data_IF_350358606740
#
_entry.id   IF_350358606740
#
_cell.length_a   1.000
_cell.length_b   1.000
_cell.length_c   1.000
_cell.angle_alpha   90.00
_cell.angle_beta   90.00
_cell.angle_gamma   90.00
#
_symmetry.space_group_name_H-M   'P 1'
#
loop_
_entity.id
_entity.type
_entity.pdbx_description
1 polymer ?
#
# COMPACT_ATOMS: atom_id res chain seq x y z
N UNK A 1 -5.57 -49.47 31.58
CA UNK A 1 -4.38 -48.33 30.38
C UNK A 1 -4.83 -47.76 29.37
N UNK A 2 -5.57 -46.58 29.73
CA UNK A 2 -6.23 -45.56 28.86
C UNK A 2 -5.75 -44.36 28.87
N UNK A 3 -5.31 -43.52 28.47
CA UNK A 3 -4.66 -41.95 27.74
C UNK A 3 -5.63 -41.53 26.96
N UNK A 4 -6.56 -40.87 27.67
CA UNK A 4 -7.28 -39.91 26.82
C UNK A 4 -6.49 -38.70 26.46
N UNK A 5 -6.72 -38.83 25.00
CA UNK A 5 -6.11 -37.78 24.35
C UNK A 5 -6.81 -36.75 24.22
N UNK A 6 -6.72 -35.98 25.13
CA UNK A 6 -7.57 -34.50 24.58
C UNK A 6 -7.25 -33.63 23.82
N UNK A 7 -7.85 -33.99 22.81
CA UNK A 7 -7.55 -32.66 21.45
C UNK A 7 -8.24 -31.74 21.73
N UNK A 8 -7.44 -30.42 22.53
CA UNK A 8 -7.90 -29.56 22.95
C UNK A 8 -8.34 -28.27 22.03
N UNK A 9 -9.20 -28.72 20.99
CA UNK A 9 -9.84 -27.25 20.13
C UNK A 9 -9.50 -26.05 21.06
N UNK A 10 -8.61 -25.45 20.67
CA UNK A 10 -8.30 -24.14 21.30
C UNK A 10 -8.98 -23.01 21.12
N UNK A 11 -10.14 -22.98 22.28
CA UNK A 11 -11.01 -21.78 22.24
C UNK A 11 -9.92 -20.66 22.68
N UNK A 12 -9.90 -19.81 21.62
CA UNK A 12 -9.21 -18.79 21.85
C UNK A 12 -10.05 -17.39 22.06
N UNK A 13 -9.34 -16.78 22.99
CA UNK A 13 -9.77 -16.06 24.29
C UNK A 13 -10.65 -14.71 23.08
N UNK A 14 -11.41 -14.32 23.66
CA UNK A 14 -12.33 -12.50 22.54
C UNK A 14 -10.93 -12.17 22.94
N UNK A 15 -9.99 -11.56 23.77
CA UNK A 15 -9.25 -10.31 23.18
C UNK A 15 -8.15 -10.93 22.18
N UNK A 16 -7.49 -12.01 22.28
CA UNK A 16 -6.86 -13.10 21.00
C UNK A 16 -7.80 -12.76 19.71
N UNK A 17 -8.90 -13.13 19.47
CA UNK A 17 -9.69 -13.05 18.47
C UNK A 17 -9.77 -11.35 17.59
N UNK A 18 -10.23 -10.66 19.19
CA UNK A 18 -9.98 -9.13 18.86
C UNK A 18 -8.73 -8.47 17.91
N UNK A 19 -7.93 -9.18 18.43
CA UNK A 19 -5.84 -8.78 18.22
C UNK A 19 -5.74 -9.41 16.75
N UNK A 20 -6.23 -10.74 16.70
CA UNK A 20 -5.64 -11.11 15.28
C UNK A 20 -6.52 -10.37 14.01
N UNK A 21 -7.86 -10.06 14.24
CA UNK A 21 -8.94 -9.04 13.31
C UNK A 21 -8.35 -7.71 13.04
N UNK A 22 -7.63 -7.25 14.00
CA UNK A 22 -7.15 -5.89 13.83
C UNK A 22 -5.38 -6.25 13.07
N UNK A 23 -4.39 -7.39 13.40
CA UNK A 23 -3.84 -7.65 12.73
C UNK A 23 -3.88 -7.73 11.13
N UNK A 24 -4.54 -8.84 11.02
CA UNK A 24 -5.30 -9.17 9.67
C UNK A 24 -5.72 -8.26 8.77
N UNK A 25 -6.47 -6.98 9.40
CA UNK A 25 -7.04 -5.66 8.88
C UNK A 25 -6.12 -4.48 8.44
N UNK A 26 -5.10 -4.89 9.05
CA UNK A 26 -4.37 -3.41 9.14
C UNK A 26 -3.07 -4.17 7.65
N UNK A 27 -2.94 -5.70 8.08
CA UNK A 27 -2.19 -5.85 6.61
C UNK A 27 -3.03 -5.89 5.08
N UNK A 28 -4.54 -6.34 5.61
CA UNK A 28 -5.02 -6.22 4.28
C UNK A 28 -5.32 -4.58 3.83
N UNK A 29 -5.50 -3.65 4.82
CA UNK A 29 -5.49 -2.28 4.62
C UNK A 29 -4.18 -1.97 3.71
N UNK A 30 -3.20 -2.28 3.94
CA UNK A 30 -1.85 -2.22 4.09
C UNK A 30 -1.44 -2.14 2.04
N UNK A 31 -1.79 -3.84 2.01
CA UNK A 31 -2.06 -4.20 0.35
C UNK A 31 -2.87 -3.50 -0.07
N UNK A 32 -4.22 -3.08 0.48
CA UNK A 32 -4.89 -2.47 -0.67
C UNK A 32 -4.53 -0.93 -1.20
N UNK A 33 -3.89 -0.72 -0.13
CA UNK A 33 -3.09 1.17 -0.24
C UNK A 33 -2.34 1.21 -1.52
N UNK A 34 -1.39 -0.14 -0.99
CA UNK A 34 -0.04 0.06 -1.87
C UNK A 34 -0.76 -0.40 -2.99
N UNK A 35 -2.14 -1.20 -3.68
CA UNK A 35 -2.03 -1.64 -4.88
C UNK A 35 -2.69 -1.06 -5.46
N UNK A 36 -3.73 0.30 -5.09
CA UNK A 36 -4.36 1.68 -5.41
C UNK A 36 -3.30 2.16 -5.42
N UNK A 37 -2.31 2.96 -5.27
CA UNK A 37 -1.45 3.74 -5.29
C UNK A 37 -0.44 3.02 -6.67
N UNK A 38 -0.19 2.03 -6.90
CA UNK A 38 0.51 1.52 -7.79
C UNK A 38 -0.40 1.82 -9.01
N UNK A 39 -1.82 1.46 -8.81
CA UNK A 39 -2.57 1.81 -10.06
C UNK A 39 -2.75 3.02 -10.38
N UNK A 40 -2.58 4.58 -9.34
CA UNK A 40 -2.62 6.15 -10.14
C UNK A 40 -1.63 5.45 -10.70
N UNK A 41 -0.01 5.29 -10.35
CA UNK A 41 1.01 5.35 -11.01
C UNK A 41 1.08 4.72 -12.42
N UNK A 42 0.36 3.42 -12.40
CA UNK A 42 0.71 2.90 -14.08
C UNK A 42 -0.30 3.52 -14.87
N UNK A 43 -1.55 3.81 -14.53
CA UNK A 43 -2.71 4.63 -15.12
C UNK A 43 -2.09 5.70 -16.24
N UNK A 44 -1.71 6.77 -15.82
CA UNK A 44 -1.17 7.64 -17.09
C UNK A 44 0.18 7.12 -17.75
N UNK A 45 0.64 6.33 -17.48
CA UNK A 45 1.82 5.80 -18.32
C UNK A 45 1.06 4.58 -19.32
N UNK A 46 0.23 4.03 -19.17
CA UNK A 46 -0.90 3.56 -20.02
C UNK A 46 -1.62 3.96 -20.79
N UNK A 47 -1.88 5.15 -20.31
CA UNK A 47 -2.85 6.24 -21.30
C UNK A 47 -1.85 6.51 -22.21
N UNK A 48 -0.87 7.25 -22.46
CA UNK A 48 0.05 7.79 -22.86
C UNK A 48 0.82 6.99 -23.55
N UNK A 49 1.24 5.54 -23.72
CA UNK A 49 1.72 4.49 -23.86
C UNK A 49 3.13 5.35 -24.01
N UNK A 50 3.62 5.58 -22.71
CA UNK A 50 4.76 5.83 -22.11
C UNK A 50 5.54 4.65 -21.31
N UNK A 51 6.43 4.30 -21.45
CA UNK A 51 7.36 3.53 -20.88
C UNK A 51 7.19 2.29 -20.66
N UNK A 52 6.70 1.88 -22.05
CA UNK A 52 5.70 0.20 -22.53
C UNK A 52 6.82 -0.58 -23.10
N UNK A 53 7.85 0.12 -22.87
CA UNK A 53 9.26 -0.84 -23.83
C UNK A 53 9.47 -1.99 -23.37
N UNK A 54 9.14 -2.93 -24.51
CA UNK A 54 9.33 -4.90 -24.23
C UNK A 54 9.64 -5.26 -23.22
N UNK A 55 10.96 -4.93 -22.29
CA UNK A 55 11.18 -5.03 -20.93
C UNK A 55 10.52 -4.92 -19.53
N UNK A 56 9.75 -4.07 -19.84
CA UNK A 56 8.75 -3.23 -18.77
C UNK A 56 7.52 -4.00 -18.16
N UNK A 57 6.82 -4.68 -18.58
CA UNK A 57 5.74 -5.53 -18.71
C UNK A 57 6.17 -6.35 -17.63
N UNK A 58 7.34 -7.32 -17.95
CA UNK A 58 8.17 -8.32 -17.43
C UNK A 58 8.17 -7.60 -16.10
N UNK A 59 9.42 -6.74 -16.04
CA UNK A 59 9.48 -6.16 -14.56
C UNK A 59 8.10 -5.37 -13.65
N UNK A 60 7.43 -5.58 -14.20
CA UNK A 60 6.12 -4.95 -13.28
C UNK A 60 5.41 -6.04 -12.88
N UNK A 61 5.30 -7.06 -13.12
CA UNK A 61 4.99 -8.87 -12.86
C UNK A 61 5.98 -8.88 -11.22
N UNK A 62 6.97 -8.72 -11.45
CA UNK A 62 8.39 -8.90 -10.12
C UNK A 62 8.10 -7.60 -9.22
N UNK A 63 7.57 -6.47 -9.70
CA UNK A 63 7.18 -5.48 -8.49
C UNK A 63 5.87 -5.55 -7.73
N UNK A 64 5.11 -6.29 -8.76
CA UNK A 64 3.30 -6.28 -7.77
C UNK A 64 3.97 -7.00 -6.26
N UNK A 65 4.09 -8.31 -5.88
CA UNK A 65 4.56 -9.10 -5.04
C UNK A 65 4.98 -8.19 -3.79
N UNK A 66 5.99 -7.63 -4.56
CA UNK A 66 7.21 -6.65 -3.67
C UNK A 66 6.41 -5.27 -3.06
N UNK A 67 5.56 -4.70 -3.36
CA UNK A 67 4.90 -3.99 -3.53
C UNK A 67 4.04 -4.59 -2.08
N UNK A 68 3.00 -5.60 -3.10
CA UNK A 68 2.01 -5.82 -1.88
C UNK A 68 2.48 -6.15 -0.04
N UNK A 69 3.58 -7.12 -0.40
CA UNK A 69 4.84 -7.08 0.61
C UNK A 69 5.00 -5.96 1.26
N UNK A 70 5.73 -4.72 0.74
CA UNK A 70 5.64 -3.53 1.76
C UNK A 70 4.33 -3.85 2.54
N UNK A 71 3.61 -3.23 1.49
CA UNK A 71 2.39 -2.77 2.10
C UNK A 71 1.67 -3.67 2.98
N UNK A 72 1.74 -4.81 3.31
CA UNK A 72 1.53 -5.71 4.12
C UNK A 72 2.27 -4.87 5.83
N UNK A 73 3.88 -5.24 5.74
CA UNK A 73 4.82 -4.56 6.47
C UNK A 73 4.56 -3.55 7.37
N UNK A 74 4.12 -2.35 5.97
CA UNK A 74 3.76 -0.97 6.61
C UNK A 74 2.27 -1.21 7.19
N UNK A 75 1.50 -2.06 6.60
CA UNK A 75 0.50 -2.07 7.66
C UNK A 75 0.84 -2.62 9.11
N UNK A 76 1.16 -3.55 9.09
CA UNK A 76 1.37 -4.22 10.21
C UNK A 76 2.10 -3.27 11.24
N UNK A 77 3.52 -2.71 10.97
CA UNK A 77 4.17 -1.73 11.74
C UNK A 77 3.49 -0.60 11.97
N UNK A 78 2.16 0.31 11.10
CA UNK A 78 1.52 1.15 11.46
C UNK A 78 0.57 0.31 13.07
N UNK A 79 0.37 -0.26 12.77
CA UNK A 79 -0.81 -1.23 13.76
C UNK A 79 0.21 -0.98 14.86
N UNK A 80 1.36 -1.56 14.85
CA UNK A 80 2.55 -1.95 16.17
C UNK A 80 2.55 -0.39 16.35
N UNK A 81 2.67 0.57 15.92
CA UNK A 81 3.47 1.51 16.50
C UNK A 81 1.95 2.72 16.87
N UNK A 82 1.26 2.24 16.43
CA UNK A 82 -0.25 2.68 16.83
C UNK A 82 -0.50 2.45 18.54
N UNK A 83 -0.57 0.70 18.42
CA UNK A 83 -0.81 0.19 19.73
C UNK A 83 0.02 0.44 20.79
N UNK A 84 2.08 0.49 20.48
CA UNK A 84 2.57 1.48 21.27
C UNK A 84 2.35 2.83 21.39
N UNK A 85 1.84 3.71 20.99
CA UNK A 85 1.97 4.96 21.40
C UNK A 85 0.43 5.40 21.86
N UNK A 86 -0.13 4.42 21.86
CA UNK A 86 -1.59 4.60 22.23
C UNK A 86 -1.84 3.69 23.74
N UNK A 87 -1.18 2.54 24.02
CA UNK A 87 -0.93 2.24 25.62
C UNK A 87 -1.59 3.27 26.44
N UNK A 88 -1.28 4.31 26.33
CA UNK A 88 -0.98 5.23 28.02
C UNK A 88 -1.68 6.36 27.43
N UNK A 89 -2.25 6.80 26.27
CA UNK A 89 -2.91 7.48 25.73
C UNK A 89 -4.83 7.53 26.05
N UNK A 90 -5.66 8.97 25.91
CA UNK A 90 -6.96 9.30 26.00
C UNK A 90 -7.53 8.73 24.65
N UNK A 91 -8.57 7.90 24.33
CA UNK A 91 -9.19 7.85 23.46
C UNK A 91 -9.37 8.71 22.14
N UNK A 92 -9.54 10.09 22.36
CA UNK A 92 -9.48 11.10 21.38
C UNK A 92 -7.79 10.80 20.88
N UNK A 93 -7.17 11.18 21.34
CA UNK A 93 -5.64 11.29 20.90
C UNK A 93 -5.39 9.94 20.21
N UNK A 94 -5.71 8.91 20.48
CA UNK A 94 -5.48 7.64 20.21
C UNK A 94 -5.70 7.56 18.45
N UNK A 95 -7.42 8.19 18.08
CA UNK A 95 -7.80 7.82 17.15
C UNK A 95 -7.36 9.39 16.40
N UNK A 96 -6.92 10.13 16.75
CA UNK A 96 -5.96 11.37 16.19
C UNK A 96 -4.96 10.84 15.47
N UNK A 97 -4.10 10.44 16.85
CA UNK A 97 -2.90 9.74 16.23
C UNK A 97 -2.87 8.23 15.11
N UNK A 98 -3.88 7.48 15.31
CA UNK A 98 -3.56 6.73 13.97
C UNK A 98 -4.04 7.06 12.59
N UNK A 99 -5.13 8.15 12.68
CA UNK A 99 -5.59 8.70 11.57
C UNK A 99 -3.84 9.49 10.89
N UNK A 100 -3.57 10.04 11.64
CA UNK A 100 -2.48 11.02 11.54
C UNK A 100 -1.58 10.07 10.73
N UNK A 101 -1.19 8.94 11.94
CA UNK A 101 -0.11 7.73 11.27
C UNK A 101 -0.48 7.14 9.88
N UNK A 102 -1.66 6.40 9.67
CA UNK A 102 -1.88 6.19 8.50
C UNK A 102 -2.31 7.07 7.25
N UNK A 103 -2.72 8.55 6.75
CA UNK A 103 -2.65 9.45 6.11
C UNK A 103 -1.03 9.36 5.73
N UNK A 104 -0.53 9.92 6.70
CA UNK A 104 1.65 10.05 6.70
C UNK A 104 2.43 8.64 6.11
N UNK A 105 1.88 7.43 6.23
CA UNK A 105 2.45 6.33 5.80
C UNK A 105 1.67 6.21 3.88
N UNK A 106 0.28 6.67 3.92
CA UNK A 106 -0.03 6.06 2.74
C UNK A 106 -0.03 7.10 1.55
N UNK A 107 0.09 8.75 2.42
CA UNK A 107 1.49 9.88 1.31
C UNK A 107 2.57 9.11 1.07
N UNK A 108 3.68 9.11 2.34
CA UNK A 108 4.80 8.85 1.58
C UNK A 108 4.82 7.34 0.77
N UNK A 109 4.17 6.43 0.86
CA UNK A 109 4.09 5.54 0.34
C UNK A 109 3.90 6.06 -1.55
N UNK A 110 2.79 6.71 -1.33
CA UNK A 110 2.33 7.39 -2.47
C UNK A 110 3.45 8.04 -3.25
N UNK A 111 4.41 8.48 -2.32
CA UNK A 111 5.28 9.65 -2.67
C UNK A 111 6.39 8.88 -3.45
N UNK A 112 6.53 8.06 -2.86
CA UNK A 112 7.74 7.04 -2.72
C UNK A 112 7.95 6.29 -4.11
N UNK A 113 6.68 5.75 -5.01
CA UNK A 113 6.45 5.19 -6.22
C UNK A 113 7.24 6.70 -7.40
N UNK A 114 7.03 7.49 -7.04
CA UNK A 114 7.47 8.66 -8.25
C UNK A 114 8.80 8.26 -8.12
N UNK A 115 9.74 8.42 -7.72
CA UNK A 115 11.36 8.48 -7.61
C UNK A 115 11.77 6.88 -8.21
N UNK A 116 11.07 5.83 -8.29
CA UNK A 116 11.16 4.54 -8.13
C UNK A 116 10.67 4.13 -9.56
N UNK A 117 10.18 4.71 -10.07
CA UNK A 117 9.17 4.19 -11.37
C UNK A 117 9.72 5.87 -12.60
N UNK A 118 10.39 6.80 -11.88
CA UNK A 118 10.28 7.84 -12.83
C UNK A 118 9.38 8.83 -12.88
N UNK A 119 9.31 10.01 -13.54
CA UNK A 119 8.48 10.92 -14.21
C UNK A 119 7.83 10.72 -15.36
N UNK A 120 6.58 10.22 -15.14
CA UNK A 120 5.71 10.66 -17.22
C UNK A 120 6.57 11.52 -18.39
N UNK A 121 7.06 12.62 -17.40
CA UNK A 121 8.10 13.49 -18.46
C UNK A 121 8.95 12.95 -18.64
N UNK A 122 9.34 13.42 -20.39
CA UNK A 122 9.96 12.54 -21.06
C UNK A 122 10.75 11.48 -21.51
N UNK A 123 9.35 10.95 -20.78
CA UNK A 123 9.35 8.92 -20.93
C UNK A 123 9.22 9.41 -23.07
N UNK A 124 9.55 8.12 -23.64
CA UNK A 124 9.24 8.16 -24.70
C UNK A 124 7.75 7.54 -25.19
N UNK A 125 6.59 8.05 -25.56
CA UNK A 125 5.24 7.10 -25.50
C UNK A 125 4.80 7.99 -27.42
N UNK A 126 4.02 6.81 -27.60
CA UNK A 126 3.26 7.43 -28.96
C UNK A 126 2.04 6.97 -29.26
N UNK A 127 1.29 7.42 -28.21
CA UNK A 127 -0.24 7.24 -28.18
C UNK A 127 -1.33 8.23 -29.40
N UNK A 128 -1.12 9.20 -29.51
CA UNK A 128 -1.20 10.18 -29.81
C UNK A 128 -2.28 10.99 -29.36
N UNK A 129 -2.59 10.46 -27.93
CA UNK A 129 -3.31 10.88 -26.88
C UNK A 129 -3.27 12.00 -25.66
N UNK A 130 -1.44 11.48 -25.37
CA UNK A 130 -0.86 12.88 -24.87
C UNK A 130 -0.03 13.94 -25.89
N UNK A 131 0.07 15.52 -25.37
CA UNK A 131 1.42 16.18 -25.16
C UNK A 131 2.36 15.82 -25.18
N UNK A 132 3.75 16.14 -26.21
CA UNK A 132 4.80 15.95 -26.17
C UNK A 132 5.75 15.78 -24.36
N UNK A 133 5.33 15.83 -23.60
CA UNK A 133 5.36 16.29 -22.12
C UNK A 133 4.82 15.01 -21.61
N UNK A 134 4.17 13.69 -22.36
CA UNK A 134 3.61 12.61 -21.96
C UNK A 134 3.08 12.70 -20.33
N UNK A 135 1.99 13.41 -20.27
CA UNK A 135 1.42 13.59 -18.88
C UNK A 135 0.07 13.71 -19.47
N UNK A 136 -0.90 12.99 -19.17
CA UNK A 136 -2.51 13.29 -19.46
C UNK A 136 -3.27 14.26 -19.23
N UNK A 137 -4.19 14.70 -19.66
CA UNK A 137 -4.39 16.08 -19.58
C UNK A 137 -5.92 15.75 -17.87
N UNK A 138 -5.80 14.80 -17.73
CA UNK A 138 -6.71 15.10 -16.03
C UNK A 138 -6.00 14.78 -15.11
N UNK A 139 -4.11 14.85 -15.50
CA UNK A 139 -3.14 14.08 -14.50
C UNK A 139 -3.27 15.85 -13.36
N UNK A 140 -3.43 15.39 -12.39
CA UNK A 140 -3.47 16.55 -11.24
C UNK A 140 -2.33 17.43 -11.12
N UNK A 141 -1.91 18.42 -11.56
CA UNK A 141 -0.82 19.56 -11.46
C UNK A 141 0.11 19.39 -10.23
N UNK A 142 -0.18 18.94 -9.39
CA UNK A 142 0.57 19.23 -7.55
C UNK A 142 0.80 17.47 -7.24
N UNK A 143 1.15 16.61 -8.26
CA UNK A 143 1.34 15.60 -7.83
C UNK A 143 2.33 15.60 -9.26
N UNK A 144 3.81 15.22 -9.17
CA UNK A 144 4.87 15.08 -9.85
C UNK A 144 4.84 14.14 -10.91
N UNK A 145 4.91 15.29 -12.47
CA UNK A 145 4.42 14.83 -13.56
C UNK A 145 5.96 13.82 -13.96
#
# INVERSE_FOLDING_TARGET
>A
MGRHVGVGIGVTTSSERRAQIAWVGAAVFGAAVEHTTWNLSVRPRKYCDAGFDSGGGFERMFYLPLIAGAGVVLGVATCAATQYFTRSAPAPVRVCAVTLLVVLTTLLLGWSFFPLLGTLNGCRGDSGLCPASNIPPWWPTWIPA
#
